data_IF_189924746697
#
_entry.id   IF_189924746697
#
_cell.length_a   1.000
_cell.length_b   1.000
_cell.length_c   1.000
_cell.angle_alpha   90.00
_cell.angle_beta   90.00
_cell.angle_gamma   90.00
#
_symmetry.space_group_name_H-M   'P 1'
#
loop_
_entity.id
_entity.type
_entity.pdbx_description
1 polymer ?
#
# COMPACT_ATOMS: atom_id res chain seq x y z
N UNK A 1 -1.17 -11.76 -63.44
CA UNK A 1 -1.03 -13.40 -62.45
C UNK A 1 -0.52 -12.24 -61.39
N UNK A 2 -1.01 -11.88 -60.50
CA UNK A 2 -1.59 -13.10 -59.07
C UNK A 2 0.09 -13.24 -58.08
N UNK A 3 0.06 -12.35 -57.28
CA UNK A 3 0.86 -12.72 -56.14
C UNK A 3 2.31 -12.38 -55.80
N UNK A 4 2.79 -11.81 -54.69
CA UNK A 4 2.38 -11.38 -53.43
C UNK A 4 3.73 -10.85 -52.89
N UNK A 5 3.06 -10.20 -51.66
CA UNK A 5 3.48 -8.92 -50.62
C UNK A 5 3.99 -10.43 -49.50
N UNK A 6 5.84 -10.34 -49.36
CA UNK A 6 6.32 -10.86 -48.00
C UNK A 6 6.77 -9.94 -47.22
N UNK A 7 5.72 -9.28 -45.85
CA UNK A 7 6.39 -8.94 -44.98
C UNK A 7 7.33 -9.60 -44.37
N UNK A 8 8.35 -9.48 -43.62
CA UNK A 8 9.28 -10.34 -42.70
C UNK A 8 8.75 -9.34 -41.29
N UNK A 9 8.16 -9.76 -40.53
CA UNK A 9 7.77 -9.92 -39.38
C UNK A 9 8.50 -10.07 -38.36
N UNK A 10 9.27 -9.55 -37.66
CA UNK A 10 10.11 -9.73 -36.82
C UNK A 10 10.05 -9.50 -35.52
N UNK A 11 8.49 -9.84 -35.45
CA UNK A 11 8.13 -9.73 -33.98
C UNK A 11 9.24 -9.99 -32.65
N UNK A 12 8.86 -8.94 -31.53
CA UNK A 12 9.44 -8.88 -30.58
C UNK A 12 9.22 -10.32 -29.69
N UNK A 13 10.35 -10.96 -28.91
CA UNK A 13 10.20 -11.69 -28.47
C UNK A 13 11.25 -11.84 -27.05
N UNK A 14 11.50 -10.52 -26.27
CA UNK A 14 12.09 -10.02 -25.81
C UNK A 14 11.14 -9.66 -24.10
N UNK A 15 9.84 -10.23 -24.43
CA UNK A 15 9.07 -9.56 -22.70
C UNK A 15 8.58 -11.16 -22.61
N UNK A 16 9.28 -12.20 -23.17
CA UNK A 16 9.28 -13.41 -22.62
C UNK A 16 9.83 -13.97 -20.73
N UNK A 17 10.70 -12.83 -20.70
CA UNK A 17 11.40 -13.25 -19.26
C UNK A 17 10.62 -12.94 -18.47
N UNK A 18 10.20 -14.50 -18.01
CA UNK A 18 8.67 -14.24 -18.01
C UNK A 18 8.18 -13.98 -16.49
N UNK A 19 6.56 -13.54 -16.48
CA UNK A 19 5.80 -13.72 -15.14
C UNK A 19 6.17 -15.09 -14.45
N UNK A 20 6.60 -15.69 -14.76
CA UNK A 20 6.90 -17.41 -13.72
C UNK A 20 8.12 -17.01 -13.36
N UNK A 21 9.31 -15.90 -14.27
CA UNK A 21 10.60 -16.23 -13.50
C UNK A 21 10.40 -14.98 -12.11
N UNK A 22 9.14 -14.23 -12.49
CA UNK A 22 8.88 -13.22 -11.11
C UNK A 22 8.23 -13.90 -10.22
N UNK A 23 7.30 -14.23 -11.18
CA UNK A 23 6.62 -15.68 -9.56
C UNK A 23 7.64 -16.40 -8.83
N UNK A 24 8.00 -16.91 -9.47
CA UNK A 24 9.35 -17.76 -8.46
C UNK A 24 10.00 -17.25 -7.77
N UNK A 25 10.68 -16.32 -8.18
CA UNK A 25 11.27 -14.95 -7.31
C UNK A 25 10.42 -14.40 -5.97
N UNK A 26 8.64 -14.19 -6.38
CA UNK A 26 8.27 -13.73 -5.14
C UNK A 26 8.41 -15.01 -4.28
N UNK A 27 7.76 -15.95 -4.55
CA UNK A 27 7.87 -17.37 -3.55
C UNK A 27 8.92 -17.45 -3.08
N UNK A 28 10.00 -17.55 -3.17
CA UNK A 28 11.28 -17.39 -2.78
C UNK A 28 11.70 -16.55 -1.76
N UNK A 29 11.11 -14.91 -2.00
CA UNK A 29 11.18 -13.90 -0.76
C UNK A 29 9.67 -14.62 0.06
N UNK A 30 9.06 -14.74 -0.23
CA UNK A 30 7.67 -15.22 0.74
C UNK A 30 8.39 -15.98 1.51
N UNK A 31 9.17 -16.94 1.33
CA UNK A 31 9.83 -17.84 2.01
C UNK A 31 10.63 -17.63 3.16
N UNK A 32 11.51 -16.66 2.78
CA UNK A 32 12.55 -15.65 3.20
C UNK A 32 12.39 -15.08 4.32
N UNK A 33 11.19 -14.33 3.80
CA UNK A 33 10.80 -14.06 5.08
C UNK A 33 9.90 -14.51 6.21
N UNK A 34 8.99 -15.58 5.88
CA UNK A 34 8.68 -16.72 7.16
C UNK A 34 9.86 -17.42 7.89
N UNK A 35 10.92 -17.69 6.93
CA UNK A 35 11.76 -17.97 7.65
C UNK A 35 12.78 -17.23 8.78
N UNK A 36 12.69 -15.82 8.12
CA UNK A 36 12.84 -14.63 8.67
C UNK A 36 12.45 -14.54 10.29
N UNK A 37 11.18 -14.29 10.22
CA UNK A 37 10.37 -14.45 11.36
C UNK A 37 9.89 -15.66 12.05
N UNK A 38 10.21 -16.67 11.67
CA UNK A 38 10.26 -17.85 12.53
C UNK A 38 11.59 -17.33 13.00
N UNK A 39 12.85 -17.20 12.63
CA UNK A 39 14.24 -16.75 13.29
C UNK A 39 14.11 -15.89 14.33
N UNK A 40 13.36 -14.44 13.89
CA UNK A 40 13.25 -13.85 15.41
C UNK A 40 12.35 -14.05 16.13
N UNK A 41 11.58 -15.11 16.13
CA UNK A 41 10.45 -15.58 17.28
C UNK A 41 10.84 -16.78 18.01
N UNK A 42 12.68 -17.37 17.62
CA UNK A 42 13.51 -18.46 17.87
C UNK A 42 14.13 -17.45 18.78
N UNK A 43 14.85 -16.50 18.63
CA UNK A 43 15.26 -15.34 19.48
C UNK A 43 14.51 -14.39 20.55
N UNK A 44 13.15 -14.36 20.53
CA UNK A 44 11.98 -14.12 21.29
C UNK A 44 11.77 -14.83 22.37
N UNK A 45 12.13 -16.16 22.63
CA UNK A 45 12.20 -17.15 23.43
C UNK A 45 12.93 -16.86 24.61
N UNK A 46 14.53 -16.14 24.05
CA UNK A 46 15.52 -16.29 24.77
C UNK A 46 15.50 -14.45 25.31
N UNK A 47 14.60 -13.57 25.30
CA UNK A 47 15.13 -12.53 25.67
C UNK A 47 13.20 -12.09 26.66
N UNK A 48 12.47 -13.11 26.80
CA UNK A 48 11.39 -13.01 27.52
C UNK A 48 10.23 -11.88 27.63
N UNK A 49 10.24 -11.33 26.00
CA UNK A 49 9.32 -10.11 25.87
C UNK A 49 8.26 -10.84 25.12
N UNK A 50 7.19 -11.39 26.21
CA UNK A 50 5.69 -11.61 25.79
C UNK A 50 5.39 -10.77 24.59
N UNK A 51 5.25 -11.19 22.99
CA UNK A 51 4.66 -10.22 21.43
C UNK A 51 3.32 -11.22 22.09
N UNK A 52 2.24 -10.36 21.96
CA UNK A 52 1.10 -11.64 21.62
C UNK A 52 0.74 -12.42 20.62
N UNK A 53 0.28 -13.40 21.25
CA UNK A 53 0.31 -14.88 20.32
C UNK A 53 -1.19 -14.07 19.07
N UNK A 54 -0.11 -14.07 18.14
CA UNK A 54 -1.34 -13.93 16.62
C UNK A 54 -2.05 -15.22 16.15
N UNK A 55 -1.61 -16.15 17.02
CA UNK A 55 -1.74 -17.36 16.47
C UNK A 55 -3.06 -18.20 17.03
N UNK A 56 -3.56 -17.33 17.87
CA UNK A 56 -4.70 -17.44 18.00
C UNK A 56 -6.18 -17.39 17.06
N UNK A 57 -5.70 -16.83 16.34
CA UNK A 57 -6.87 -16.51 15.63
C UNK A 57 -6.70 -17.43 13.93
N UNK A 58 -5.47 -18.63 13.49
CA UNK A 58 -5.27 -19.43 12.92
C UNK A 58 -4.98 -21.44 13.14
N UNK A 59 -5.98 -21.27 14.53
CA UNK A 59 -5.85 -22.83 14.98
C UNK A 59 -6.69 -23.17 14.09
N UNK A 60 -7.12 -23.72 12.79
CA UNK A 60 -7.66 -25.15 12.30
C UNK A 60 -6.18 -26.14 12.17
N UNK A 61 -6.43 -27.01 12.78
CA UNK A 61 -5.03 -27.99 12.92
C UNK A 61 -4.93 -28.75 11.49
N UNK A 62 -3.87 -28.77 10.73
CA UNK A 62 -3.67 -29.57 9.85
C UNK A 62 -2.91 -30.90 10.15
N UNK A 63 -4.12 -31.57 10.83
CA UNK A 63 -3.50 -33.54 10.65
C UNK A 63 -3.88 -33.70 9.54
N UNK A 64 -2.61 -34.80 8.89
CA UNK A 64 -2.47 -35.58 7.36
C UNK A 64 -3.71 -36.38 7.56
N UNK A 65 -4.16 -36.46 6.34
CA UNK A 65 -4.59 -37.56 5.89
C UNK A 65 -4.09 -37.38 4.24
N UNK A 66 -3.51 -38.83 3.68
CA UNK A 66 -3.57 -38.95 2.06
C UNK A 66 -4.95 -39.21 1.54
N UNK A 67 -4.95 -39.21 0.39
CA UNK A 67 -5.84 -39.29 -0.49
C UNK A 67 -6.99 -38.39 -0.73
N UNK A 68 -7.35 -37.45 -0.82
CA UNK A 68 -8.51 -37.62 -2.22
C UNK A 68 -8.11 -36.24 -2.94
N UNK A 69 -8.44 -35.99 -4.97
CA UNK A 69 -7.99 -35.16 -5.37
C UNK A 69 -9.00 -34.01 -5.54
N UNK A 70 -8.80 -33.13 -4.65
CA UNK A 70 -9.46 -31.76 -5.08
C UNK A 70 -8.62 -30.41 -4.78
N UNK A 71 -8.05 -29.99 -6.48
CA UNK A 71 -7.54 -28.99 -6.92
C UNK A 71 -7.82 -27.99 -5.91
N UNK A 72 -6.64 -27.76 -4.99
CA UNK A 72 -6.30 -26.52 -4.31
C UNK A 72 -6.56 -25.25 -5.43
N UNK A 73 -7.28 -24.78 -6.38
CA UNK A 73 -7.15 -23.78 -7.24
C UNK A 73 -6.08 -23.12 -6.30
N UNK A 74 -5.03 -22.62 -6.53
CA UNK A 74 -3.99 -21.80 -6.75
C UNK A 74 -4.52 -20.48 -7.73
N UNK A 75 -5.92 -20.06 -6.61
CA UNK A 75 -6.37 -18.79 -7.03
C UNK A 75 -5.51 -17.58 -7.14
N UNK A 76 -4.55 -17.46 -7.63
CA UNK A 76 -4.02 -16.33 -8.12
C UNK A 76 -5.29 -15.13 -7.85
N UNK A 77 -5.18 -14.16 -7.09
CA UNK A 77 -5.69 -13.20 -6.62
C UNK A 77 -5.87 -12.26 -8.45
N UNK A 78 -7.27 -12.31 -8.89
CA UNK A 78 -7.58 -11.69 -10.27
C UNK A 78 -7.21 -10.12 -10.20
N UNK A 79 -5.78 -10.38 -11.59
CA UNK A 79 -5.78 -9.34 -11.63
C UNK A 79 -6.35 -8.10 -11.72
N UNK A 80 -7.32 -7.90 -11.91
CA UNK A 80 -8.82 -6.71 -11.54
C UNK A 80 -8.71 -6.17 -10.38
N UNK A 81 -8.74 -7.63 -8.94
CA UNK A 81 -8.86 -7.55 -7.78
C UNK A 81 -7.64 -6.59 -7.19
N UNK A 82 -6.13 -7.58 -7.38
CA UNK A 82 -5.18 -6.94 -7.07
C UNK A 82 -4.88 -5.37 -7.59
N UNK A 83 -5.34 -5.14 -8.80
CA UNK A 83 -5.26 -3.72 -9.26
C UNK A 83 -5.97 -2.65 -8.47
N UNK A 84 -7.23 -3.12 -8.04
CA UNK A 84 -8.42 -2.47 -7.40
C UNK A 84 -7.61 -2.14 -5.88
N UNK A 85 -6.46 -3.19 -5.28
CA UNK A 85 -6.12 -3.61 -4.02
C UNK A 85 -5.01 -2.73 -4.18
N UNK A 86 -4.29 -2.05 -5.09
CA UNK A 86 -3.54 -1.41 -4.68
C UNK A 86 -3.78 0.19 -5.25
N UNK A 87 -4.68 0.52 -5.98
CA UNK A 87 -5.42 1.69 -5.95
C UNK A 87 -6.11 2.44 -4.77
N UNK A 88 -6.38 1.09 -3.71
CA UNK A 88 -7.13 1.53 -2.82
C UNK A 88 -5.65 1.64 -1.75
N UNK A 89 -4.81 1.14 -1.49
CA UNK A 89 -3.27 1.05 -0.78
C UNK A 89 -2.96 2.71 -1.69
N UNK A 90 -3.13 2.72 -2.47
CA UNK A 90 -2.01 4.34 -2.68
C UNK A 90 -3.49 5.58 -2.39
N UNK A 91 -4.52 5.28 -2.30
CA UNK A 91 -5.76 6.39 -2.30
C UNK A 91 -5.22 6.87 -0.49
N UNK A 92 -5.31 5.53 -0.05
CA UNK A 92 -5.01 5.25 1.29
C UNK A 92 -3.67 6.01 1.86
N UNK A 93 -2.63 5.72 1.60
CA UNK A 93 -1.69 6.64 1.45
C UNK A 93 -1.63 8.29 1.35
N UNK A 94 -2.32 8.33 -0.26
CA UNK A 94 -2.40 9.98 -0.16
C UNK A 94 -3.35 10.12 1.02
N UNK A 95 -4.58 10.11 1.82
CA UNK A 95 -5.00 10.47 2.42
C UNK A 95 -4.84 10.65 3.88
N UNK A 96 -3.41 9.80 4.19
CA UNK A 96 -2.99 9.98 5.65
C UNK A 96 -2.06 11.11 4.93
N UNK A 97 -1.15 11.22 4.24
CA UNK A 97 -0.40 12.08 3.89
C UNK A 97 -1.17 13.70 3.81
N UNK A 98 -2.30 13.63 3.85
CA UNK A 98 -3.30 15.12 3.56
C UNK A 98 -3.53 15.28 5.00
N UNK A 99 -4.07 14.45 5.66
CA UNK A 99 -3.98 14.34 7.20
C UNK A 99 -2.50 15.15 8.01
N UNK A 100 -1.83 14.71 7.77
CA UNK A 100 -0.52 14.95 8.43
C UNK A 100 -0.10 16.43 8.03
N UNK A 101 -0.15 17.17 6.02
CA UNK A 101 0.36 17.93 6.17
C UNK A 101 -1.03 18.93 6.22
N UNK A 102 -1.85 18.41 7.00
CA UNK A 102 -2.79 19.68 7.60
C UNK A 102 -2.84 19.61 9.22
N UNK A 103 -2.19 18.80 9.95
CA UNK A 103 -1.93 18.73 10.82
C UNK A 103 -0.82 20.09 11.40
N UNK A 104 0.35 19.65 10.31
CA UNK A 104 1.49 20.51 10.42
C UNK A 104 1.35 22.22 10.13
N UNK A 105 -0.03 22.62 8.82
CA UNK A 105 -0.74 23.94 9.24
C UNK A 105 -1.19 24.55 10.14
N UNK A 106 -1.90 23.62 10.67
CA UNK A 106 -1.96 24.12 12.36
C UNK A 106 -1.72 24.19 13.20
N UNK A 107 -0.28 23.59 13.30
CA UNK A 107 0.52 23.66 14.32
C UNK A 107 1.22 25.09 13.51
N UNK A 108 1.74 25.65 12.59
CA UNK A 108 2.04 26.79 11.82
C UNK A 108 1.41 27.66 12.52
N UNK A 109 -0.21 27.83 12.37
CA UNK A 109 -1.29 28.35 12.40
C UNK A 109 -0.93 28.95 14.18
N UNK A 110 -0.90 27.85 15.05
CA UNK A 110 -0.43 28.11 16.35
C UNK A 110 0.81 28.56 16.70
N UNK A 111 1.74 28.85 15.96
CA UNK A 111 3.24 29.25 16.14
C UNK A 111 3.04 30.87 16.07
N UNK A 112 1.94 30.89 14.81
CA UNK A 112 1.58 32.50 14.01
C UNK A 112 0.47 33.05 14.94
N UNK A 113 -0.20 32.64 15.40
CA UNK A 113 -1.02 33.11 16.54
C UNK A 113 -0.26 33.72 18.19
N UNK A 114 0.78 32.73 18.06
CA UNK A 114 1.92 33.67 19.23
C UNK A 114 2.71 34.90 18.79
N UNK A 115 2.42 35.10 17.89
CA UNK A 115 3.37 36.03 17.10
C UNK A 115 3.13 37.38 18.01
N UNK A 116 4.01 38.53 18.45
CA UNK A 116 3.56 39.72 18.87
C UNK A 116 2.74 40.84 18.33
N UNK A 117 2.15 41.68 19.43
CA UNK A 117 1.80 43.04 18.51
C UNK A 117 2.18 43.72 17.40
N UNK A 118 3.55 43.80 17.50
CA UNK A 118 4.57 44.78 16.60
C UNK A 118 4.02 44.17 15.17
N UNK A 119 3.49 42.76 14.58
CA UNK A 119 3.34 42.15 13.49
C UNK A 119 1.75 41.54 13.10
N UNK A 120 1.07 42.77 13.77
CA UNK A 120 -0.24 42.01 13.62
C UNK A 120 -1.08 41.69 12.26
N UNK A 121 -0.33 42.69 11.32
CA UNK A 121 -1.09 42.19 9.73
C UNK A 121 -0.36 41.37 9.28
N UNK A 122 0.74 41.23 9.82
CA UNK A 122 1.66 40.35 8.94
C UNK A 122 0.67 38.22 9.58
N UNK A 123 0.72 38.64 10.94
CA UNK A 123 0.15 37.62 11.34
C UNK A 123 -1.37 37.37 10.93
N UNK A 124 -2.40 38.58 10.57
CA UNK A 124 -3.48 38.15 9.80
C UNK A 124 -3.31 37.57 8.41
N UNK A 125 -2.49 38.21 8.06
CA UNK A 125 -2.47 37.50 6.45
C UNK A 125 -2.50 36.30 6.28
N UNK A 126 -0.69 35.86 7.33
CA UNK A 126 -0.98 34.23 7.63
C UNK A 126 -1.77 33.68 8.25
N UNK A 127 -2.78 34.30 9.17
CA UNK A 127 -3.71 33.06 9.04
C UNK A 127 -4.63 33.25 8.06
N UNK A 128 -4.67 34.23 7.55
CA UNK A 128 -5.50 33.98 6.38
C UNK A 128 -5.14 32.81 5.60
N UNK A 129 -3.95 32.88 4.80
CA UNK A 129 -3.34 31.78 3.95
C UNK A 129 -3.43 30.60 4.73
N UNK A 130 -3.14 30.15 5.77
CA UNK A 130 -3.38 28.81 6.35
C UNK A 130 -4.50 28.65 6.01
N UNK A 131 -5.69 29.16 6.45
CA UNK A 131 -7.07 28.99 6.50
C UNK A 131 -7.59 28.72 5.14
N UNK A 132 -7.01 29.15 4.02
CA UNK A 132 -7.06 28.81 2.74
C UNK A 132 -5.97 27.49 2.50
N UNK A 133 -5.36 27.67 2.87
CA UNK A 133 -4.58 26.16 2.57
C UNK A 133 -5.59 25.03 3.38
N UNK A 134 -5.58 25.02 5.06
CA UNK A 134 -6.72 24.04 5.53
C UNK A 134 -8.06 23.53 4.75
N UNK A 135 -8.86 24.91 4.10
CA UNK A 135 -10.15 24.61 3.38
C UNK A 135 -9.52 23.88 2.02
N UNK A 136 -8.81 23.94 1.78
CA UNK A 136 -8.33 23.17 0.32
C UNK A 136 -7.96 21.29 0.63
N UNK A 137 -6.88 21.29 1.45
CA UNK A 137 -6.63 19.86 2.46
C UNK A 137 -7.71 19.58 2.58
N UNK A 138 -8.78 19.85 3.39
CA UNK A 138 -10.40 19.17 3.47
C UNK A 138 -11.14 18.64 2.08
N UNK A 139 -11.15 19.26 1.41
CA UNK A 139 -11.49 19.50 0.02
C UNK A 139 -11.02 18.28 -0.10
N UNK A 140 -9.65 18.39 -0.57
CA UNK A 140 -8.82 16.96 -0.65
C UNK A 140 -8.85 15.60 -0.25
N UNK A 141 -9.52 15.86 0.93
CA UNK A 141 -9.63 14.45 1.81
C UNK A 141 -10.54 14.29 1.82
N UNK A 142 -12.02 15.02 1.46
CA UNK A 142 -13.45 14.49 1.63
C UNK A 142 -13.01 13.90 0.30
N UNK A 143 -12.35 14.36 -0.91
CA UNK A 143 -12.56 13.67 -2.27
C UNK A 143 -12.36 12.58 -2.13
N UNK A 144 -11.09 12.36 -1.87
CA UNK A 144 -10.20 11.07 -1.62
C UNK A 144 -10.91 10.31 -0.94
N UNK A 145 -11.64 10.47 0.09
CA UNK A 145 -12.39 9.74 0.72
C UNK A 145 -13.77 9.09 0.37
N UNK A 146 -14.04 9.77 -0.27
CA UNK A 146 -15.08 9.23 -1.61
C UNK A 146 -14.85 8.44 -2.63
N UNK A 147 -13.59 8.38 -3.31
CA UNK A 147 -13.16 7.80 -4.18
C UNK A 147 -12.82 6.01 -3.37
N UNK A 148 -12.52 6.22 -1.98
CA UNK A 148 -12.48 5.03 -1.05
C UNK A 148 -13.72 4.53 -1.11
N UNK A 149 -14.76 4.94 -0.92
CA UNK A 149 -15.98 4.35 -1.04
C UNK A 149 -16.84 3.48 -1.97
N UNK A 150 -16.23 4.19 -3.34
CA UNK A 150 -17.02 3.90 -4.69
C UNK A 150 -15.80 2.88 -5.26
N UNK A 151 -14.45 2.71 -4.72
CA UNK A 151 -13.93 1.88 -5.23
C UNK A 151 -14.23 0.19 -4.29
#
# INVERSE_FOLDING_TARGET
MKKTKKYSDESDNDDEFSFQERQKTLRSIQQDFKRAISDMKSFSDVTGSEIPDMESMSSHSYRNLDDDDSQSLDIFPDPVQTEQVMEKCQLRSIVKELYVMKAEIIDLQSIVFRIGADKRDIQSQMLAKFKQVVDTLNNHIRRAEALLIDL
#
